data_IF_462011803178
#
_entry.id   IF_462011803178
#
_cell.length_a   1.000
_cell.length_b   1.000
_cell.length_c   1.000
_cell.angle_alpha   90.00
_cell.angle_beta   90.00
_cell.angle_gamma   90.00
#
_symmetry.space_group_name_H-M   'P 1'
#
loop_
_entity.id
_entity.type
_entity.pdbx_description
1 polymer ?
#
# COMPACT_ATOMS: atom_id res chain seq x y z
N UNK A 1 -20.93 89.18 -15.55
CA UNK A 1 -20.33 88.07 -15.02
C UNK A 1 -20.93 86.69 -15.98
N UNK A 2 -19.71 86.34 -16.75
CA UNK A 2 -19.97 85.11 -17.89
C UNK A 2 -19.71 84.06 -17.31
N UNK A 3 -19.70 82.57 -16.91
CA UNK A 3 -18.34 81.82 -16.80
C UNK A 3 -18.52 80.65 -17.76
N UNK A 4 -17.49 80.83 -18.55
CA UNK A 4 -17.23 79.41 -19.66
C UNK A 4 -17.50 78.15 -19.00
N UNK A 5 -18.30 77.60 -19.66
CA UNK A 5 -17.66 75.89 -19.51
C UNK A 5 -16.66 75.11 -20.45
N UNK A 6 -15.60 74.57 -19.86
CA UNK A 6 -14.95 73.91 -20.56
C UNK A 6 -15.03 72.51 -20.89
N UNK A 7 -15.56 71.97 -21.93
CA UNK A 7 -16.07 70.82 -21.86
C UNK A 7 -14.64 69.85 -22.30
N UNK A 8 -14.25 68.68 -21.58
CA UNK A 8 -13.16 67.71 -21.88
C UNK A 8 -14.17 66.60 -22.42
N UNK A 9 -14.02 66.45 -23.61
CA UNK A 9 -14.25 64.85 -24.21
C UNK A 9 -13.05 63.88 -23.71
N UNK A 10 -13.52 62.60 -23.59
CA UNK A 10 -12.58 61.40 -23.44
C UNK A 10 -11.90 61.06 -24.23
N UNK A 11 -10.81 61.00 -24.96
CA UNK A 11 -10.32 60.16 -25.74
C UNK A 11 -10.12 58.60 -25.29
N UNK A 12 -10.84 57.99 -25.95
CA UNK A 12 -11.18 56.44 -25.72
C UNK A 12 -10.02 55.63 -26.87
N UNK A 13 -9.03 55.10 -25.55
CA UNK A 13 -8.05 54.38 -26.44
C UNK A 13 -8.48 52.71 -26.27
N UNK A 14 -8.77 52.50 -27.22
CA UNK A 14 -9.47 51.37 -28.11
C UNK A 14 -7.78 50.66 -27.92
N UNK A 15 -7.71 49.90 -26.91
CA UNK A 15 -6.52 48.34 -26.29
C UNK A 15 -6.92 47.25 -27.07
N UNK A 16 -6.34 46.88 -28.34
CA UNK A 16 -6.18 46.07 -29.13
C UNK A 16 -5.85 44.94 -28.49
N UNK A 17 -6.31 44.03 -27.78
CA UNK A 17 -5.63 42.99 -27.56
C UNK A 17 -5.66 41.76 -28.51
N UNK A 18 -4.51 41.19 -28.95
CA UNK A 18 -4.22 40.02 -29.85
C UNK A 18 -4.81 39.10 -28.81
N UNK A 19 -6.12 38.26 -29.91
CA UNK A 19 -6.28 36.79 -29.57
C UNK A 19 -5.16 35.58 -29.75
N UNK A 20 -4.48 35.70 -28.58
CA UNK A 20 -3.66 34.48 -29.44
C UNK A 20 -4.42 33.14 -29.90
N UNK A 21 -4.76 32.76 -30.53
CA UNK A 21 -4.84 31.34 -30.94
C UNK A 21 -4.12 30.41 -30.29
N UNK A 22 -4.76 29.69 -29.46
CA UNK A 22 -4.28 28.75 -28.80
C UNK A 22 -3.99 27.49 -29.99
N UNK A 23 -3.13 27.42 -30.70
CA UNK A 23 -2.78 26.24 -31.46
C UNK A 23 -2.46 25.32 -30.59
N UNK A 24 -3.25 24.05 -30.21
CA UNK A 24 -3.67 22.96 -29.73
C UNK A 24 -2.39 21.98 -30.52
N UNK A 25 -0.91 22.20 -30.45
CA UNK A 25 -0.51 21.07 -30.95
C UNK A 25 -0.08 20.16 -29.00
N UNK A 26 -0.12 18.95 -29.90
CA UNK A 26 -0.12 17.98 -28.33
C UNK A 26 1.67 18.46 -28.19
N UNK A 27 1.68 18.70 -26.79
CA UNK A 27 3.25 18.66 -26.29
C UNK A 27 3.88 17.71 -26.24
N UNK A 28 5.13 17.82 -26.77
CA UNK A 28 6.04 16.33 -26.65
C UNK A 28 6.01 16.00 -25.31
N UNK A 29 6.10 14.04 -25.98
CA UNK A 29 6.62 13.23 -25.18
C UNK A 29 7.62 13.64 -24.11
N UNK A 30 7.54 13.34 -22.57
CA UNK A 30 9.11 13.58 -21.62
C UNK A 30 9.99 12.60 -22.11
N UNK A 31 10.90 12.47 -21.55
CA UNK A 31 12.35 11.31 -21.91
C UNK A 31 11.34 9.94 -21.08
N UNK A 32 10.75 9.93 -19.75
CA UNK A 32 10.21 9.04 -19.50
C UNK A 32 8.86 8.89 -20.01
N UNK A 33 8.12 9.49 -20.45
CA UNK A 33 6.87 8.99 -21.26
C UNK A 33 7.07 8.28 -22.87
N UNK A 34 8.26 8.70 -23.05
CA UNK A 34 8.91 7.74 -24.50
C UNK A 34 9.77 6.89 -24.08
N UNK A 35 10.34 6.55 -22.76
CA UNK A 35 10.44 5.25 -22.36
C UNK A 35 10.02 4.26 -21.75
N UNK A 36 8.33 4.81 -21.58
CA UNK A 36 7.22 4.04 -21.19
C UNK A 36 6.96 3.50 -22.54
N UNK A 37 6.79 4.39 -23.75
CA UNK A 37 6.17 4.29 -24.11
C UNK A 37 6.34 2.89 -25.47
N UNK A 38 8.07 3.27 -25.29
CA UNK A 38 8.86 1.89 -25.19
C UNK A 38 9.17 0.40 -25.05
N UNK A 39 8.62 0.43 -23.51
CA UNK A 39 8.22 -0.53 -23.25
C UNK A 39 6.83 -1.30 -23.36
N UNK A 40 6.07 -0.09 -23.74
CA UNK A 40 4.83 -0.89 -23.90
C UNK A 40 3.84 -1.02 -24.95
N UNK A 41 4.92 -0.35 -26.47
CA UNK A 41 4.60 -0.70 -27.23
C UNK A 41 5.66 -1.88 -28.12
N UNK A 42 4.98 -2.62 -29.01
CA UNK A 42 5.98 -3.90 -29.69
C UNK A 42 4.97 -3.74 -30.95
N UNK A 43 6.08 -4.71 -31.73
CA UNK A 43 5.97 -5.28 -32.98
C UNK A 43 5.27 -6.36 -33.25
N UNK A 44 5.67 -6.89 -31.78
CA UNK A 44 5.18 -8.54 -31.71
C UNK A 44 4.27 -8.46 -30.55
N UNK A 45 3.67 -9.72 -30.94
CA UNK A 45 1.80 -9.90 -30.17
C UNK A 45 2.61 -10.62 -28.62
N UNK A 46 2.17 -9.96 -27.71
CA UNK A 46 2.35 -10.34 -26.37
C UNK A 46 2.03 -11.62 -25.91
N UNK A 47 1.95 -12.47 -25.12
CA UNK A 47 1.23 -13.74 -24.42
C UNK A 47 1.11 -13.94 -23.15
N UNK A 48 -0.28 -13.09 -23.37
CA UNK A 48 -1.02 -12.67 -22.37
C UNK A 48 -1.62 -14.43 -21.07
N UNK A 49 -1.42 -14.09 -20.19
CA UNK A 49 -1.99 -15.56 -19.42
C UNK A 49 -3.65 -16.07 -19.55
N UNK A 50 -3.93 -14.83 -19.94
CA UNK A 50 -5.88 -14.99 -20.23
C UNK A 50 -5.95 -14.33 -21.54
N UNK A 51 -5.98 -15.73 -22.68
CA UNK A 51 -6.03 -14.75 -24.02
C UNK A 51 -7.32 -14.76 -24.23
N UNK A 52 -7.86 -13.39 -24.76
CA UNK A 52 -9.06 -12.90 -25.69
C UNK A 52 -8.96 -12.79 -27.14
N UNK A 53 -9.76 -12.48 -27.59
CA UNK A 53 -10.43 -11.96 -29.15
C UNK A 53 -11.55 -11.50 -29.04
N UNK A 54 -11.67 -10.03 -28.31
CA UNK A 54 -12.48 -8.90 -28.60
C UNK A 54 -12.26 -7.86 -29.78
N UNK A 55 -13.13 -7.84 -30.65
CA UNK A 55 -13.02 -6.65 -31.47
C UNK A 55 -13.30 -5.58 -31.03
N UNK A 56 -13.09 -4.18 -31.36
CA UNK A 56 -13.28 -3.00 -31.27
C UNK A 56 -13.47 -2.35 -32.95
N UNK A 57 -14.70 -2.34 -33.50
CA UNK A 57 -15.13 -2.17 -34.68
C UNK A 57 -14.05 -2.99 -35.42
N UNK A 58 -13.38 -2.75 -36.73
CA UNK A 58 -11.87 -3.42 -37.67
C UNK A 58 -10.62 -2.66 -37.20
N UNK A 59 -10.93 -1.70 -35.61
CA UNK A 59 -9.51 -1.05 -35.48
C UNK A 59 -8.88 -1.45 -34.25
N UNK A 60 -9.31 -1.97 -33.43
CA UNK A 60 -8.59 -2.75 -32.27
C UNK A 60 -9.09 -4.46 -32.01
N UNK A 61 -8.21 -5.07 -31.79
CA UNK A 61 -7.78 -6.02 -30.59
C UNK A 61 -7.67 -6.16 -29.57
N UNK A 62 -8.45 -6.94 -28.15
CA UNK A 62 -8.24 -6.83 -27.13
C UNK A 62 -7.78 -8.30 -27.32
N UNK A 63 -6.45 -9.02 -27.10
CA UNK A 63 -5.79 -9.98 -27.14
C UNK A 63 -5.51 -10.84 -26.04
N UNK A 64 -6.25 -10.28 -25.22
CA UNK A 64 -5.89 -10.74 -23.42
C UNK A 64 -4.94 -9.80 -22.41
N UNK A 65 -5.07 -10.80 -21.34
CA UNK A 65 -5.14 -9.94 -20.09
C UNK A 65 -3.73 -10.97 -18.81
N UNK A 66 -3.18 -10.36 -18.60
CA UNK A 66 -2.74 -10.85 -16.80
C UNK A 66 -3.50 -9.82 -16.08
N UNK A 67 -3.32 -10.89 -14.73
CA UNK A 67 -3.89 -10.23 -13.42
C UNK A 67 -3.06 -10.59 -12.40
N UNK A 68 -2.49 -9.64 -11.42
CA UNK A 68 -1.73 -10.09 -10.71
C UNK A 68 -1.82 -9.01 -9.28
N UNK A 69 -1.95 -9.83 -8.30
CA UNK A 69 -2.43 -11.19 -8.21
C UNK A 69 -3.74 -11.58 -8.58
N UNK A 70 -3.89 -13.13 -8.81
CA UNK A 70 -5.08 -13.43 -9.48
C UNK A 70 -6.00 -13.23 -8.65
N UNK A 71 -5.99 -13.20 -7.01
CA UNK A 71 -6.91 -13.53 -6.25
C UNK A 71 -7.06 -11.92 -5.70
N UNK A 72 -8.34 -11.29 -6.00
CA UNK A 72 -8.97 -9.82 -5.68
C UNK A 72 -9.02 -10.03 -4.18
N UNK A 73 -8.72 -9.19 -3.85
CA UNK A 73 -9.28 -9.16 -2.18
C UNK A 73 -10.20 -6.99 -1.97
N UNK A 74 -10.87 -6.57 -1.70
CA UNK A 74 -11.62 -5.35 -1.21
C UNK A 74 -10.19 -4.62 -0.75
N UNK A 75 -10.20 -3.28 -0.91
CA UNK A 75 -8.98 -2.51 -0.07
C UNK A 75 -7.45 -2.75 -0.55
N UNK A 76 -7.12 -3.94 -1.17
CA UNK A 76 -5.89 -4.04 -1.94
C UNK A 76 -5.90 -3.67 -3.45
N UNK A 77 -4.75 -3.67 -3.79
CA UNK A 77 -4.20 -3.14 -5.17
C UNK A 77 -3.98 -3.86 -5.61
N UNK A 78 -4.69 -4.66 -6.90
CA UNK A 78 -4.35 -5.59 -8.09
C UNK A 78 -3.69 -5.14 -9.50
N UNK A 79 -3.12 -5.37 -10.10
CA UNK A 79 -2.51 -5.03 -11.16
C UNK A 79 -3.08 -5.56 -12.29
N UNK A 80 -3.86 -5.18 -13.64
CA UNK A 80 -4.12 -5.87 -14.78
C UNK A 80 -3.49 -5.34 -15.86
N UNK A 81 -2.74 -5.94 -16.57
CA UNK A 81 -2.32 -5.64 -17.81
C UNK A 81 -2.86 -6.21 -19.10
N UNK A 82 -3.40 -5.20 -20.25
CA UNK A 82 -4.36 -5.01 -21.31
C UNK A 82 -3.28 -5.52 -22.14
N UNK A 83 -3.73 -6.49 -23.39
CA UNK A 83 -3.06 -6.83 -24.20
C UNK A 83 -3.76 -6.11 -25.69
N UNK A 84 -3.70 -5.21 -26.43
CA UNK A 84 -4.08 -4.65 -27.49
C UNK A 84 -3.32 -5.07 -28.65
N UNK A 85 -3.85 -5.31 -30.31
CA UNK A 85 -3.33 -5.50 -31.42
C UNK A 85 -4.28 -4.60 -32.29
N UNK A 86 -3.51 -3.55 -32.36
CA UNK A 86 -4.17 -2.28 -33.46
C UNK A 86 -4.08 -2.50 -35.10
N UNK A 87 -5.16 -2.94 -35.21
CA UNK A 87 -5.31 -3.59 -37.25
C UNK A 87 -5.24 -2.35 -38.10
N UNK A 88 -6.16 -1.31 -37.50
CA UNK A 88 -6.09 0.08 -38.48
C UNK A 88 -6.15 1.05 -36.66
N UNK A 89 -5.51 2.56 -37.63
CA UNK A 89 -5.95 3.47 -36.84
C UNK A 89 -6.52 4.16 -36.31
N UNK A 90 -6.84 4.06 -34.59
CA UNK A 90 -8.16 5.04 -34.18
C UNK A 90 -8.64 6.10 -34.73
N UNK A 91 -9.36 6.89 -34.57
CA UNK A 91 -9.94 7.79 -35.11
C UNK A 91 -9.41 9.15 -33.92
N UNK A 92 -8.65 10.47 -33.69
CA UNK A 92 -8.79 11.67 -32.91
C UNK A 92 -9.60 12.27 -32.04
N UNK A 93 -9.26 11.69 -30.98
CA UNK A 93 -10.53 11.76 -29.53
C UNK A 93 -10.85 10.64 -29.20
N UNK A 94 -11.07 9.90 -29.90
CA UNK A 94 -11.39 8.57 -28.95
C UNK A 94 -10.38 8.24 -27.86
N UNK A 95 -10.71 7.93 -26.97
CA UNK A 95 -10.12 7.25 -25.16
C UNK A 95 -10.53 5.94 -24.93
N UNK A 96 -10.04 5.32 -24.31
CA UNK A 96 -10.25 4.30 -23.56
C UNK A 96 -10.53 4.12 -22.37
N UNK A 97 -11.63 3.74 -21.83
CA UNK A 97 -12.44 3.56 -20.72
C UNK A 97 -12.29 2.10 -19.90
N UNK A 98 -12.19 2.44 -18.88
CA UNK A 98 -12.57 1.25 -18.03
C UNK A 98 -13.38 1.19 -16.89
N UNK A 99 -14.91 0.58 -16.70
CA UNK A 99 -15.30 0.64 -15.62
C UNK A 99 -15.64 -1.25 -15.38
N UNK A 100 -15.44 -0.64 -13.62
CA UNK A 100 -15.42 -1.87 -12.78
C UNK A 100 -17.17 -1.92 -12.30
N UNK A 101 -17.19 -3.53 -12.37
CA UNK A 101 -19.12 -3.25 -12.41
C UNK A 101 -18.96 -5.00 -11.27
N UNK A 102 -19.86 -4.84 -10.02
CA UNK A 102 -19.76 -6.16 -9.35
C UNK A 102 -20.58 -7.58 -9.98
N UNK A 103 -20.65 -8.17 -9.32
CA UNK A 103 -20.92 -9.85 -10.36
C UNK A 103 -22.57 -9.57 -11.18
N UNK A 104 -23.40 -8.63 -10.76
CA UNK A 104 -24.50 -8.24 -11.24
C UNK A 104 -24.41 -7.04 -12.22
N UNK A 105 -22.90 -7.08 -12.41
CA UNK A 105 -23.02 -6.13 -13.90
C UNK A 105 -23.63 -4.54 -13.57
N UNK A 106 -23.84 -4.11 -11.98
CA UNK A 106 -23.68 -2.85 -12.11
C UNK A 106 -22.53 -1.95 -11.84
N UNK A 107 -22.19 -0.82 -12.38
CA UNK A 107 -21.19 -0.07 -12.21
C UNK A 107 -20.98 0.53 -10.59
N UNK A 108 -19.93 0.16 -10.17
CA UNK A 108 -19.48 0.52 -8.59
C UNK A 108 -18.38 1.67 -9.19
N UNK A 109 -17.59 1.99 -9.94
CA UNK A 109 -16.18 2.47 -10.25
C UNK A 109 -16.08 2.34 -11.47
N UNK A 110 -15.53 3.71 -11.90
CA UNK A 110 -14.47 3.94 -13.11
C UNK A 110 -12.79 3.91 -12.97
N UNK A 111 -12.63 3.38 -13.13
CA UNK A 111 -10.85 3.10 -13.16
C UNK A 111 -10.22 3.98 -14.99
N UNK A 112 -10.56 4.94 -15.72
CA UNK A 112 -9.99 5.60 -16.57
C UNK A 112 -8.81 5.97 -16.59
N UNK A 113 -8.73 6.39 -15.23
CA UNK A 113 -7.35 7.16 -14.94
C UNK A 113 -6.46 6.75 -14.36
N UNK A 114 -6.75 4.92 -14.15
CA UNK A 114 -5.84 4.05 -13.76
C UNK A 114 -4.49 3.43 -14.97
N UNK A 115 -4.68 3.75 -15.46
CA UNK A 115 -3.44 3.11 -16.99
C UNK A 115 -2.72 4.54 -17.12
N UNK A 116 -1.45 3.65 -17.28
CA UNK A 116 -0.36 4.60 -17.05
C UNK A 116 0.37 4.80 -18.27
N UNK A 117 -0.58 4.66 -19.46
CA UNK A 117 -0.57 5.07 -20.91
C UNK A 117 -1.34 6.40 -21.02
N UNK A 118 -2.79 6.11 -20.95
CA UNK A 118 -3.81 6.70 -21.43
C UNK A 118 -3.88 8.29 -21.60
N UNK A 119 -2.98 8.82 -20.51
CA UNK A 119 -2.98 10.68 -20.38
C UNK A 119 -1.88 11.24 -21.06
N UNK A 120 -0.94 10.41 -21.54
CA UNK A 120 0.01 11.08 -22.91
C UNK A 120 -0.05 9.73 -24.02
N UNK A 121 -0.05 8.84 -24.31
CA UNK A 121 -0.65 7.93 -25.39
C UNK A 121 -1.79 7.17 -25.69
N UNK A 122 -2.62 8.28 -25.90
CA UNK A 122 -4.19 8.04 -26.20
C UNK A 122 -4.33 7.03 -27.39
N UNK A 123 -5.15 6.50 -27.60
CA UNK A 123 -5.29 5.27 -28.78
C UNK A 123 -5.53 6.32 -29.69
N UNK A 124 -5.82 7.15 -30.49
CA UNK A 124 -5.52 8.00 -31.65
C UNK A 124 -3.92 8.00 -31.85
N UNK A 125 -2.89 7.48 -31.01
CA UNK A 125 -1.29 7.75 -31.71
C UNK A 125 -0.93 6.08 -31.50
N UNK A 126 -1.78 5.23 -31.57
CA UNK A 126 -1.58 3.62 -31.66
C UNK A 126 -1.54 3.50 -33.35
N UNK A 127 -0.18 2.76 -33.59
CA UNK A 127 -0.01 2.89 -34.70
C UNK A 127 -0.14 0.99 -35.19
N UNK A 128 -1.11 1.59 -36.51
CA UNK A 128 -1.61 0.03 -37.01
C UNK A 128 -0.45 -1.51 -37.33
N UNK A 129 -0.91 -2.33 -36.79
CA UNK A 129 0.49 -3.41 -37.07
C UNK A 129 0.83 -3.52 -35.81
N UNK A 130 0.77 -2.60 -34.54
CA UNK A 130 1.39 -2.51 -33.48
C UNK A 130 0.79 -3.37 -32.48
N UNK A 131 1.45 -3.94 -31.53
CA UNK A 131 0.82 -4.35 -30.22
C UNK A 131 1.35 -3.00 -28.85
N UNK A 132 0.06 -2.94 -28.28
CA UNK A 132 0.52 -2.28 -27.03
C UNK A 132 -0.21 -2.97 -25.91
N UNK A 133 0.52 -2.90 -24.75
CA UNK A 133 0.18 -3.17 -23.69
C UNK A 133 -0.17 -1.76 -22.67
N UNK A 134 -0.98 -2.06 -22.05
CA UNK A 134 -1.78 -1.13 -20.85
C UNK A 134 -1.81 -1.18 -19.79
N UNK A 135 -1.16 -1.21 -18.83
CA UNK A 135 -1.00 -1.59 -17.04
C UNK A 135 -1.96 -0.47 -16.44
N UNK A 136 -2.86 -1.78 -15.62
CA UNK A 136 -4.01 -0.43 -14.76
C UNK A 136 -3.50 -1.19 -13.41
N UNK A 137 -3.06 -0.61 -12.12
CA UNK A 137 -3.17 -0.61 -11.23
C UNK A 137 -5.09 0.07 -10.67
N UNK A 138 -5.62 -1.28 -9.90
CA UNK A 138 -7.16 -0.88 -9.90
C UNK A 138 -7.14 -1.08 -7.89
N UNK A 139 -7.95 -0.58 -7.14
CA UNK A 139 -8.47 -1.33 -5.90
C UNK A 139 -9.40 -1.11 -5.78
N UNK A 140 -10.61 -2.19 -5.18
CA UNK A 140 -12.02 -2.54 -4.81
C UNK A 140 -12.05 -1.36 -3.69
N UNK A 141 -13.11 -0.58 -3.52
CA UNK A 141 -13.32 -0.33 -1.94
C UNK A 141 -13.35 -1.36 -1.33
N UNK A 142 -12.97 -0.71 -0.20
CA UNK A 142 -13.09 -2.19 1.32
C UNK A 142 -14.42 -2.52 1.22
N UNK A 143 -15.79 -1.58 0.83
CA UNK A 143 -16.75 -2.58 1.54
C UNK A 143 -17.54 -3.04 0.46
N UNK A 144 -16.69 -3.75 -0.77
CA UNK A 144 -16.88 -4.10 -1.99
C UNK A 144 -17.67 -5.69 -1.80
N UNK A 145 -18.86 -5.65 -1.82
CA UNK A 145 -19.72 -7.03 -0.99
C UNK A 145 -19.83 -8.11 -2.09
N UNK A 146 -19.78 -7.89 -3.17
CA UNK A 146 -19.57 -9.07 -4.25
C UNK A 146 -18.61 -10.14 -4.45
N UNK A 147 -18.93 -11.11 -4.31
CA UNK A 147 -18.03 -12.28 -4.40
C UNK A 147 -17.75 -11.83 -5.98
N UNK A 148 -17.84 -11.55 -7.12
CA UNK A 148 -16.91 -11.71 -8.68
C UNK A 148 -17.41 -9.86 -8.68
N UNK A 149 -15.77 -9.85 -9.33
CA UNK A 149 -15.77 -8.53 -9.87
C UNK A 149 -15.87 -8.87 -11.46
N UNK A 150 -16.14 -7.59 -12.42
CA UNK A 150 -16.24 -7.89 -13.70
C UNK A 150 -15.98 -6.38 -14.20
N UNK A 151 -14.66 -6.61 -15.16
CA UNK A 151 -14.38 -5.13 -15.73
C UNK A 151 -14.53 -4.83 -17.31
N UNK A 152 -15.13 -3.77 -17.98
CA UNK A 152 -15.44 -3.83 -18.76
C UNK A 152 -14.78 -2.71 -19.78
N UNK A 153 -14.23 -3.01 -20.62
CA UNK A 153 -13.44 -1.89 -21.41
C UNK A 153 -14.10 -1.70 -22.81
N UNK A 154 -13.70 -0.22 -23.35
CA UNK A 154 -14.15 0.29 -24.47
C UNK A 154 -13.39 1.86 -24.84
N UNK A 155 -13.96 2.07 -26.08
CA UNK A 155 -13.42 3.11 -26.71
C UNK A 155 -14.71 4.00 -26.83
N UNK A 156 -14.43 5.78 -26.90
CA UNK A 156 -15.39 6.34 -26.83
C UNK A 156 -14.90 7.39 -27.26
N UNK A 157 -16.00 8.19 -27.63
CA UNK A 157 -15.43 9.92 -28.06
C UNK A 157 -16.93 10.40 -27.75
N UNK A 158 -16.90 11.31 -27.40
CA UNK A 158 -18.57 12.40 -27.12
C UNK A 158 -19.49 11.31 -26.61
N UNK A 159 -20.42 11.22 -27.84
CA UNK A 159 -21.38 10.21 -27.68
C UNK A 159 -21.52 8.72 -28.51
N UNK A 160 -20.15 8.79 -28.64
CA UNK A 160 -20.11 7.43 -30.08
C UNK A 160 -19.05 6.50 -29.33
N UNK A 161 -19.44 5.05 -29.30
CA UNK A 161 -18.66 4.03 -28.90
C UNK A 161 -17.82 2.84 -29.97
N UNK A 162 -16.54 2.68 -29.91
CA UNK A 162 -16.32 1.10 -30.82
C UNK A 162 -17.34 0.42 -31.06
N UNK A 163 -18.14 -0.36 -31.97
CA UNK A 163 -19.13 -1.40 -31.62
C UNK A 163 -17.59 -2.59 -31.25
N UNK A 164 -18.39 -3.38 -29.97
CA UNK A 164 -17.55 -4.62 -29.85
C UNK A 164 -18.38 -5.87 -30.07
N UNK A 165 -17.44 -6.93 -30.81
CA UNK A 165 -17.61 -8.11 -31.17
C UNK A 165 -16.98 -9.19 -30.75
N UNK A 166 -17.64 -9.93 -30.02
CA UNK A 166 -17.26 -10.82 -28.84
C UNK A 166 -17.92 -10.36 -27.47
N UNK A 167 -17.45 -10.77 -26.60
CA UNK A 167 -18.02 -10.52 -24.94
C UNK A 167 -18.17 -9.45 -24.63
N UNK A 168 -19.40 -9.02 -24.40
CA UNK A 168 -19.56 -7.66 -24.03
C UNK A 168 -21.06 -7.87 -23.29
N UNK A 169 -21.43 -6.29 -23.17
CA UNK A 169 -22.71 -6.43 -22.26
C UNK A 169 -24.14 -5.97 -23.18
N UNK A 170 -23.76 -5.87 -24.31
CA UNK A 170 -24.60 -5.01 -25.10
C UNK A 170 -24.86 -3.95 -25.83
N UNK A 171 -23.72 -2.74 -25.17
CA UNK A 171 -23.84 -1.63 -25.11
C UNK A 171 -22.39 -0.98 -25.46
N UNK A 172 -21.64 -1.94 -26.33
CA UNK A 172 -19.97 -1.23 -26.85
C UNK A 172 -19.40 -1.30 -25.70
N UNK A 173 -19.73 -2.49 -24.43
CA UNK A 173 -18.45 -2.41 -23.60
C UNK A 173 -17.82 -4.34 -23.85
N UNK A 174 -16.63 -4.09 -23.78
CA UNK A 174 -15.89 -5.25 -24.27
C UNK A 174 -16.18 -5.71 -22.52
N UNK A 175 -16.73 -6.82 -21.96
CA UNK A 175 -16.38 -7.72 -20.76
C UNK A 175 -14.71 -8.66 -20.86
N UNK A 176 -14.03 -7.74 -20.58
CA UNK A 176 -12.47 -8.31 -20.36
C UNK A 176 -12.15 -9.01 -19.58
N UNK A 177 -13.05 -8.91 -18.20
CA UNK A 177 -12.54 -9.74 -17.11
C UNK A 177 -13.75 -10.09 -16.36
N UNK A 178 -13.89 -11.32 -15.72
CA UNK A 178 -14.35 -11.51 -14.81
C UNK A 178 -13.20 -12.77 -13.66
N UNK A 179 -13.04 -12.04 -12.74
CA UNK A 179 -12.43 -12.54 -11.51
C UNK A 179 -13.19 -12.90 -9.86
N UNK A 180 -13.46 -14.10 -9.29
CA UNK A 180 -13.98 -13.87 -7.91
C UNK A 180 -12.90 -12.84 -7.33
N UNK A 181 -13.68 -11.94 -6.22
CA UNK A 181 -13.07 -11.82 -5.33
C UNK A 181 -13.33 -12.06 -4.09
N UNK A 182 -12.35 -11.95 -3.43
CA UNK A 182 -12.66 -12.62 -1.95
C UNK A 182 -13.45 -11.41 -1.19
N UNK A 183 -14.80 -12.20 -0.92
CA UNK A 183 -15.09 -10.84 0.00
C UNK A 183 -14.92 -11.52 1.29
N UNK A 184 -15.62 -10.48 2.44
CA UNK A 184 -14.56 -11.14 4.07
C UNK A 184 -14.45 -10.05 4.65
N UNK A 185 -14.21 -9.99 5.82
CA UNK A 185 -13.14 -9.18 6.27
C UNK A 185 -11.91 -10.08 6.36
N UNK A 186 -10.65 -9.10 6.03
CA UNK A 186 -9.19 -9.75 5.31
C UNK A 186 -9.10 -10.36 6.69
N UNK A 187 -8.36 -11.81 6.30
CA UNK A 187 -8.02 -12.90 7.64
C UNK A 187 -6.86 -11.81 8.05
N UNK A 188 -6.83 -11.43 8.85
CA UNK A 188 -5.90 -11.02 10.00
C UNK A 188 -4.59 -12.01 10.39
N UNK A 189 -3.93 -11.74 9.94
CA UNK A 189 -2.65 -12.80 10.91
C UNK A 189 -3.07 -13.20 12.25
N UNK A 190 -2.80 -14.23 12.51
CA UNK A 190 -3.15 -14.73 13.89
C UNK A 190 -1.32 -15.53 13.84
N UNK A 191 -1.31 -15.41 15.51
CA UNK A 191 0.20 -15.59 15.93
C UNK A 191 -0.19 -16.49 17.55
N UNK A 192 0.63 -16.93 17.95
CA UNK A 192 0.51 -17.94 19.19
C UNK A 192 1.48 -17.52 19.97
N UNK A 193 1.22 -16.90 21.01
CA UNK A 193 2.47 -16.51 22.28
C UNK A 193 2.67 -18.05 23.03
N UNK A 194 3.84 -18.81 22.89
CA UNK A 194 4.36 -19.85 23.87
C UNK A 194 4.83 -19.49 25.15
N UNK A 195 3.94 -20.31 26.20
CA UNK A 195 4.31 -20.09 27.87
C UNK A 195 5.59 -20.06 28.30
N UNK A 196 6.26 -19.08 28.53
CA UNK A 196 7.44 -19.01 28.76
C UNK A 196 8.03 -19.92 30.29
N UNK A 197 9.00 -20.99 30.25
CA UNK A 197 9.53 -21.69 31.30
C UNK A 197 10.21 -20.82 32.40
N UNK A 198 10.74 -19.70 31.74
CA UNK A 198 11.92 -19.06 32.47
C UNK A 198 12.01 -17.30 31.80
N UNK A 199 12.11 -16.12 32.81
CA UNK A 199 12.20 -15.06 31.74
C UNK A 199 13.33 -15.33 30.70
N UNK A 200 13.49 -14.33 29.78
CA UNK A 200 14.47 -14.57 29.24
C UNK A 200 15.54 -13.69 29.19
N UNK A 201 16.82 -13.99 29.03
CA UNK A 201 18.16 -12.89 29.12
C UNK A 201 18.06 -11.79 28.15
N UNK A 202 17.52 -10.91 28.45
CA UNK A 202 17.48 -10.18 27.13
C UNK A 202 18.71 -9.22 26.67
N UNK A 203 19.78 -10.04 25.83
CA UNK A 203 20.83 -9.76 25.21
C UNK A 203 20.65 -9.80 24.21
N UNK A 204 19.74 -9.89 23.18
CA UNK A 204 19.52 -10.00 21.92
C UNK A 204 20.25 -11.04 21.37
N UNK A 205 20.25 -12.34 21.49
CA UNK A 205 20.39 -13.45 21.24
C UNK A 205 19.19 -14.67 21.61
N UNK A 206 18.62 -14.52 20.62
CA UNK A 206 17.47 -16.13 20.50
C UNK A 206 18.01 -17.29 20.82
N UNK A 207 18.55 -17.34 22.00
CA UNK A 207 19.06 -18.81 22.24
C UNK A 207 18.54 -19.66 23.73
N UNK A 208 17.48 -19.23 24.19
CA UNK A 208 17.07 -19.31 25.07
C UNK A 208 15.83 -20.76 24.29
N UNK A 209 15.59 -22.00 25.16
CA UNK A 209 14.64 -22.85 24.70
C UNK A 209 13.16 -22.88 24.25
N UNK A 210 12.72 -21.89 25.09
CA UNK A 210 11.32 -21.21 24.50
C UNK A 210 11.57 -20.73 23.30
N UNK A 211 12.36 -19.82 22.76
CA UNK A 211 12.64 -18.92 21.67
C UNK A 211 12.49 -20.29 20.06
N UNK A 212 13.24 -21.67 20.62
CA UNK A 212 13.18 -22.56 19.48
C UNK A 212 12.27 -23.12 19.51
N UNK A 213 11.09 -23.01 20.19
CA UNK A 213 9.69 -23.69 20.29
C UNK A 213 8.27 -22.93 19.91
N UNK A 214 9.09 -21.68 20.34
CA UNK A 214 7.93 -20.49 19.76
C UNK A 214 7.60 -20.15 18.41
N UNK A 215 6.22 -20.27 18.18
CA UNK A 215 6.05 -19.94 16.58
C UNK A 215 6.62 -19.07 15.73
N UNK A 216 6.89 -19.01 14.67
CA UNK A 216 8.04 -18.16 14.10
C UNK A 216 6.51 -17.34 12.93
N UNK A 217 6.41 -16.14 13.53
CA UNK A 217 5.49 -15.40 12.59
C UNK A 217 5.41 -15.81 10.67
N UNK A 218 4.80 -15.42 9.82
CA UNK A 218 5.11 -14.94 8.49
C UNK A 218 5.79 -14.25 8.52
N UNK A 219 7.24 -14.31 6.98
CA UNK A 219 7.61 -13.19 6.67
C UNK A 219 7.04 -12.16 6.53
N UNK A 220 7.48 -10.32 6.93
CA UNK A 220 6.71 -9.74 7.04
C UNK A 220 6.46 -9.08 5.30
N UNK A 221 5.63 -8.01 5.29
CA UNK A 221 5.15 -7.83 3.91
C UNK A 221 4.70 -6.27 3.47
N UNK A 222 5.28 -5.55 2.74
CA UNK A 222 4.53 -4.56 1.79
C UNK A 222 3.62 -4.17 2.97
N UNK A 223 3.46 -2.62 3.48
CA UNK A 223 2.65 -2.33 4.67
C UNK A 223 1.43 -1.57 3.68
N UNK A 224 1.72 -1.63 2.54
CA UNK A 224 0.68 -0.57 1.39
C UNK A 224 0.17 -1.68 0.73
N UNK A 225 0.73 -2.76 -0.06
CA UNK A 225 0.10 -3.65 -0.78
C UNK A 225 -0.54 -4.70 -0.46
N UNK A 226 0.85 -5.28 0.63
CA UNK A 226 0.70 -7.06 1.06
C UNK A 226 1.94 -7.80 0.09
N UNK A 227 2.19 -7.45 -0.30
CA UNK A 227 3.20 -8.75 -1.43
C UNK A 227 4.66 -8.31 -1.02
N UNK A 228 5.37 -9.34 -1.38
CA UNK A 228 6.88 -9.47 -0.97
C UNK A 228 7.57 -8.25 -0.83
N UNK A 229 7.91 -7.62 0.14
CA UNK A 229 8.92 -6.71 -0.04
C UNK A 229 10.47 -7.18 1.42
N UNK A 230 11.02 -6.25 1.20
CA UNK A 230 12.40 -6.12 1.72
C UNK A 230 12.33 -5.27 2.99
N UNK A 231 12.97 -5.01 4.31
CA UNK A 231 13.98 -5.92 4.77
C UNK A 231 13.04 -7.40 5.29
N UNK A 232 13.71 -8.67 4.82
CA UNK A 232 12.97 -9.91 5.23
C UNK A 232 12.99 -9.90 6.89
N UNK A 233 11.84 -9.91 7.42
CA UNK A 233 11.65 -9.68 9.36
C UNK A 233 11.05 -10.76 9.32
N UNK A 234 10.90 -11.42 10.70
CA UNK A 234 9.64 -11.98 11.57
C UNK A 234 10.26 -11.61 12.77
N UNK A 235 8.74 -12.64 13.53
CA UNK A 235 9.00 -12.32 14.86
C UNK A 235 8.48 -13.86 15.48
N UNK A 236 8.98 -13.92 16.47
CA UNK A 236 8.36 -14.96 17.70
C UNK A 236 7.99 -14.45 18.89
N UNK A 237 6.90 -14.81 19.74
CA UNK A 237 6.48 -14.22 20.62
C UNK A 237 6.30 -15.30 22.07
N UNK A 238 6.32 -15.35 23.64
CA UNK A 238 6.29 -15.86 24.36
C UNK A 238 5.92 -15.31 25.70
N UNK A 239 5.26 -16.14 26.62
CA UNK A 239 4.95 -14.80 27.32
C UNK A 239 4.69 -15.29 29.29
N UNK A 240 4.67 -15.20 30.29
CA UNK A 240 4.83 -15.12 31.20
C UNK A 240 3.49 -14.79 32.54
N UNK A 241 3.74 -14.77 32.92
CA UNK A 241 2.47 -14.39 34.00
C UNK A 241 3.07 -12.45 34.77
N UNK A 242 3.85 -11.85 34.28
CA UNK A 242 4.26 -10.76 34.22
C UNK A 242 4.35 -10.01 32.76
N UNK A 243 5.09 -10.76 31.86
CA UNK A 243 5.79 -10.30 30.55
C UNK A 243 5.10 -10.27 29.04
N UNK A 244 4.68 -10.11 28.45
CA UNK A 244 4.73 -9.86 27.26
C UNK A 244 6.37 -9.80 26.43
N UNK A 245 6.65 -10.89 25.89
CA UNK A 245 8.24 -11.53 25.11
C UNK A 245 7.88 -11.45 23.69
N UNK A 246 8.59 -10.15 22.94
CA UNK A 246 8.72 -10.33 21.62
C UNK A 246 10.39 -10.22 21.07
N UNK A 247 10.36 -11.02 20.08
CA UNK A 247 12.19 -11.13 19.17
C UNK A 247 11.55 -11.22 18.34
N UNK A 248 12.45 -10.27 17.85
CA UNK A 248 12.39 -9.77 16.13
C UNK A 248 13.88 -10.39 15.90
N UNK A 249 13.84 -11.05 14.58
CA UNK A 249 14.76 -11.08 13.68
C UNK A 249 14.74 -10.54 12.29
N UNK A 250 15.91 -9.59 11.68
CA UNK A 250 15.74 -8.31 10.86
C UNK A 250 16.67 -8.82 9.61
N UNK A 251 16.42 -8.85 8.82
CA UNK A 251 18.13 -9.36 8.23
C UNK A 251 18.35 -7.60 6.92
N UNK A 252 18.63 -7.37 7.14
CA UNK A 252 19.06 -5.65 6.72
C UNK A 252 20.04 -5.74 5.92
N UNK A 253 20.70 -5.24 5.09
CA UNK A 253 21.67 -5.13 4.38
C UNK A 253 22.33 -3.67 4.24
N UNK A 254 21.75 -2.71 5.31
CA UNK A 254 22.27 -1.54 5.39
C UNK A 254 21.94 -1.25 6.85
N UNK A 255 22.42 -0.38 7.57
CA UNK A 255 21.88 -0.73 8.98
C UNK A 255 22.34 0.74 9.60
N UNK A 256 21.07 1.90 9.80
CA UNK A 256 21.35 2.99 10.01
C UNK A 256 20.80 3.35 11.13
N UNK A 257 21.47 3.92 12.07
CA UNK A 257 20.51 3.95 13.62
C UNK A 257 21.62 5.13 14.32
N UNK A 258 21.05 6.54 14.06
CA UNK A 258 21.74 7.58 14.55
C UNK A 258 21.80 8.61 16.29
N UNK A 259 20.02 8.05 16.24
CA UNK A 259 19.49 8.79 17.34
C UNK A 259 20.39 8.02 18.59
N UNK A 260 20.04 8.83 19.58
CA UNK A 260 21.13 8.84 21.00
C UNK A 260 20.28 9.04 22.04
N UNK A 261 19.12 9.14 21.96
CA UNK A 261 18.34 9.47 23.20
C UNK A 261 17.14 8.52 23.04
N UNK A 262 16.41 8.08 24.21
CA UNK A 262 15.38 7.18 24.17
C UNK A 262 14.34 8.43 24.39
N UNK A 263 13.20 8.43 23.53
CA UNK A 263 11.92 9.40 22.99
C UNK A 263 12.76 9.98 21.37
N UNK A 264 13.78 10.22 21.11
CA UNK A 264 13.57 10.58 19.92
C UNK A 264 12.97 9.57 18.97
N UNK A 265 12.76 10.27 17.61
CA UNK A 265 11.85 9.65 16.66
C UNK A 265 12.43 8.50 16.23
N UNK A 266 12.52 7.49 16.49
CA UNK A 266 13.00 5.76 15.96
C UNK A 266 12.44 5.63 14.37
N UNK A 267 10.87 5.79 14.26
CA UNK A 267 10.26 5.80 13.01
C UNK A 267 11.51 6.51 11.93
N UNK A 268 11.78 7.36 11.60
CA UNK A 268 12.89 8.26 10.73
C UNK A 268 14.29 7.20 10.67
N UNK A 269 14.41 6.43 10.77
CA UNK A 269 15.44 5.54 10.86
C UNK A 269 14.96 4.38 10.94
N UNK A 270 16.09 3.09 11.13
CA UNK A 270 15.90 2.07 11.33
C UNK A 270 15.63 1.85 12.90
N UNK A 271 14.09 0.77 13.18
CA UNK A 271 13.08 0.37 14.12
C UNK A 271 12.64 -0.77 13.57
N UNK A 272 12.54 -1.61 15.35
CA UNK A 272 11.31 -2.59 15.06
C UNK A 272 10.23 -1.54 15.84
N UNK A 273 9.02 -1.77 15.48
CA UNK A 273 7.95 -1.51 16.02
C UNK A 273 6.42 -2.06 16.63
N UNK A 274 6.34 -2.14 17.55
CA UNK A 274 5.03 -2.90 18.11
C UNK A 274 3.79 -1.76 18.76
N UNK A 275 3.02 -2.59 17.73
CA UNK A 275 1.28 -1.69 18.36
C UNK A 275 0.23 -2.71 18.74
N UNK A 276 0.18 -2.06 19.94
CA UNK A 276 -0.78 -3.64 20.93
C UNK A 276 -1.83 -2.67 21.59
N UNK A 277 -3.11 -3.10 21.20
CA UNK A 277 -4.26 -3.38 21.41
C UNK A 277 -4.60 -4.02 22.32
N UNK A 278 -4.80 -3.99 23.65
CA UNK A 278 -4.91 -4.96 24.93
C UNK A 278 -6.33 -5.47 24.92
N UNK A 279 -7.16 -4.80 24.36
CA UNK A 279 -8.96 -4.45 24.49
C UNK A 279 -9.30 -5.19 22.88
N UNK A 280 -8.75 -4.98 22.32
CA UNK A 280 -8.74 -5.08 20.79
C UNK A 280 -10.36 -4.16 20.57
N UNK A 281 -10.47 -3.22 20.96
CA UNK A 281 -11.88 -2.01 20.63
C UNK A 281 -11.33 -1.29 19.94
N UNK A 282 -9.58 -0.84 19.47
CA UNK A 282 -9.04 0.07 18.81
C UNK A 282 -8.58 1.57 19.56
N UNK A 283 -9.10 1.20 21.14
CA UNK A 283 -8.50 2.17 21.98
C UNK A 283 -7.42 1.76 22.92
N UNK A 284 -7.19 2.65 23.41
CA UNK A 284 -6.05 2.44 24.87
C UNK A 284 -5.28 1.87 24.58
N UNK A 285 -4.58 1.86 23.00
CA UNK A 285 -3.59 1.08 22.24
C UNK A 285 -1.97 1.38 22.52
N UNK A 286 -0.82 1.15 22.38
CA UNK A 286 0.29 1.23 22.82
C UNK A 286 1.16 1.12 21.67
N UNK A 287 1.86 1.92 21.24
CA UNK A 287 3.30 1.67 19.92
C UNK A 287 4.77 1.80 21.21
N UNK A 288 5.41 0.98 20.71
CA UNK A 288 6.57 0.95 21.62
C UNK A 288 7.93 0.64 19.98
N UNK A 289 8.69 1.07 20.22
CA UNK A 289 9.61 1.03 18.62
C UNK A 289 10.96 0.96 19.99
N UNK A 290 11.97 0.00 18.78
CA UNK A 290 13.33 -0.15 19.31
C UNK A 290 14.11 -0.19 18.02
N UNK A 291 15.24 1.00 18.06
CA UNK A 291 16.37 0.61 17.20
C UNK A 291 17.50 -0.25 17.22
N UNK A 292 18.39 -0.30 16.52
CA UNK A 292 19.34 -1.55 16.52
C UNK A 292 20.16 -0.72 17.16
N UNK A 293 20.27 0.45 17.58
CA UNK A 293 21.36 0.94 18.56
C UNK A 293 20.94 0.69 20.15
N UNK A 294 19.56 0.47 20.08
CA UNK A 294 18.91 -0.11 21.27
C UNK A 294 18.52 1.04 22.33
N UNK A 295 18.19 1.75 21.16
CA UNK A 295 16.96 3.46 21.67
C UNK A 295 15.57 2.75 21.69
N UNK A 296 14.96 3.38 22.39
CA UNK A 296 13.28 3.32 22.53
C UNK A 296 12.73 4.68 22.48
N UNK A 297 11.53 4.35 21.60
CA UNK A 297 10.31 5.03 21.51
C UNK A 297 9.22 4.33 22.45
N UNK A 298 8.20 4.84 22.83
CA UNK A 298 6.65 4.79 23.46
C UNK A 298 5.78 5.75 23.38
N UNK A 299 4.69 5.71 23.64
CA UNK A 299 3.89 6.06 23.87
C UNK A 299 2.16 5.79 23.56
N UNK A 300 1.11 6.09 24.44
CA UNK A 300 -0.14 5.39 24.46
C UNK A 300 -1.06 6.21 23.28
N UNK A 301 -2.14 5.59 23.17
CA UNK A 301 -3.26 6.19 22.61
C UNK A 301 -4.48 6.34 22.69
N UNK A 302 -5.61 7.33 23.00
CA UNK A 302 -6.83 6.90 23.24
C UNK A 302 -7.56 6.40 22.23
N UNK A 303 -7.41 6.38 21.26
CA UNK A 303 -8.36 5.93 20.01
C UNK A 303 -7.09 6.19 18.56
N UNK A 304 -7.66 5.85 17.63
CA UNK A 304 -6.96 6.21 15.91
C UNK A 304 -6.60 7.58 16.41
N UNK A 305 -4.73 8.08 16.83
CA UNK A 305 -3.89 9.21 16.95
C UNK A 305 -4.70 9.71 17.29
N UNK A 306 -5.10 10.20 18.71
CA UNK A 306 -5.54 10.49 19.80
C UNK A 306 -4.76 10.16 21.09
N UNK A 307 -4.35 11.01 21.76
CA UNK A 307 -3.95 12.57 21.17
C UNK A 307 -3.02 12.70 19.91
N UNK A 308 -2.78 14.43 19.25
CA UNK A 308 -2.05 14.21 17.98
C UNK A 308 -1.04 14.91 18.92
N UNK A 309 0.39 15.09 18.18
CA UNK A 309 0.27 14.44 16.76
C UNK A 309 1.35 12.86 17.62
N UNK A 310 1.63 12.54 18.44
CA UNK A 310 2.29 11.41 19.43
C UNK A 310 1.83 10.73 19.88
N UNK A 311 0.71 11.21 20.47
CA UNK A 311 0.03 10.24 21.63
C UNK A 311 0.32 10.43 22.65
N UNK A 312 0.52 9.99 24.07
CA UNK A 312 0.98 10.62 25.69
C UNK A 312 2.46 10.50 25.28
N UNK A 313 3.06 10.94 25.32
CA UNK A 313 4.80 11.08 25.07
C UNK A 313 5.36 11.26 26.70
N UNK A 314 4.47 11.17 27.25
CA UNK A 314 4.98 11.16 28.78
C UNK A 314 4.77 9.65 29.50
N UNK A 315 3.60 8.58 28.50
CA UNK A 315 3.66 6.69 28.78
C UNK A 315 5.36 6.10 28.58
N UNK A 316 5.50 5.46 29.62
CA UNK A 316 6.42 4.76 29.90
C UNK A 316 5.83 3.36 29.66
N UNK A 317 6.61 2.78 28.56
CA UNK A 317 6.00 1.09 28.38
C UNK A 317 6.77 -0.04 29.68
N UNK A 318 7.90 0.54 30.45
CA UNK A 318 8.80 0.06 31.28
C UNK A 318 9.24 -1.21 30.27
N UNK A 319 9.68 -1.06 28.84
CA UNK A 319 10.13 -2.81 28.63
C UNK A 319 11.50 -2.27 28.94
N UNK A 320 12.25 -3.67 28.63
CA UNK A 320 13.17 -3.96 28.92
C UNK A 320 13.87 -4.70 27.72
N UNK A 321 14.99 -4.37 26.85
CA UNK A 321 15.45 -5.15 25.40
C UNK A 321 16.80 -5.21 25.48
N UNK A 322 17.01 -6.33 24.46
CA UNK A 322 18.37 -6.57 23.81
C UNK A 322 18.94 -6.67 22.42
N UNK A 323 19.77 -6.00 22.05
CA UNK A 323 19.75 -5.91 20.57
C UNK A 323 21.12 -6.32 20.12
N UNK A 324 21.07 -7.29 19.25
CA UNK A 324 22.72 -7.95 18.61
C UNK A 324 22.33 -7.52 17.25
N UNK A 325 23.68 -6.79 16.86
CA UNK A 325 24.00 -6.22 15.55
C UNK A 325 24.62 -7.44 14.85
N UNK A 326 24.32 -8.12 13.72
CA UNK A 326 25.19 -8.78 12.77
C UNK A 326 25.89 -7.81 11.95
N UNK A 327 26.86 -6.68 12.05
CA UNK A 327 27.24 -5.67 10.88
C UNK A 327 27.93 -4.76 11.91
N UNK A 328 28.05 -3.93 11.27
CA UNK A 328 28.28 -2.04 11.91
C UNK A 328 27.36 -0.99 11.63
N UNK A 329 27.06 -0.55 12.96
CA UNK A 329 25.98 0.51 12.23
C UNK A 329 26.47 1.88 11.73
N UNK A 330 25.56 2.30 10.66
CA UNK A 330 25.87 3.47 9.99
C UNK A 330 27.11 3.74 9.40
N UNK A 331 27.68 3.13 8.66
CA UNK A 331 28.61 2.79 7.75
C UNK A 331 28.58 2.35 6.49
N UNK A 332 29.23 1.71 5.42
CA UNK A 332 28.80 1.84 4.03
C UNK A 332 29.12 0.42 3.93
N UNK A 333 29.71 -0.61 4.74
CA UNK A 333 29.52 -1.62 4.95
C UNK A 333 28.49 -2.58 4.75
N UNK A 334 28.63 -3.86 4.21
CA UNK A 334 27.13 -4.61 4.27
C UNK A 334 27.09 -5.14 5.31
N UNK A 335 25.98 -5.35 6.10
CA UNK A 335 25.37 -6.00 6.97
C UNK A 335 24.42 -6.99 6.61
N UNK A 336 24.24 -8.01 7.83
CA UNK A 336 23.64 -8.90 7.48
C UNK A 336 22.17 -8.76 8.78
N UNK A 337 22.13 -7.51 9.18
CA UNK A 337 20.45 -7.26 9.98
C UNK A 337 20.73 -7.39 11.45
N UNK A 338 19.68 -7.41 12.36
CA UNK A 338 19.86 -7.30 13.72
C UNK A 338 18.86 -7.99 14.41
N UNK A 339 18.87 -8.31 15.52
CA UNK A 339 17.54 -9.29 16.54
C UNK A 339 17.51 -8.17 17.50
N UNK A 340 16.54 -8.18 18.12
CA UNK A 340 15.77 -7.81 19.10
C UNK A 340 15.30 -8.28 19.96
N UNK A 341 15.47 -8.28 21.31
CA UNK A 341 14.44 -9.04 21.99
C UNK A 341 13.54 -7.99 23.26
N UNK A 342 12.25 -8.00 23.11
CA UNK A 342 11.76 -7.44 24.16
C UNK A 342 10.76 -7.82 25.23
N UNK A 343 10.97 -7.27 26.40
CA UNK A 343 10.22 -7.63 27.28
C UNK A 343 9.25 -6.45 27.66
N UNK A 344 7.76 -6.53 27.47
CA UNK A 344 7.10 -5.42 28.14
C UNK A 344 6.02 -6.17 29.07
N UNK A 345 5.90 -5.36 30.74
CA UNK A 345 5.04 -5.74 31.76
C UNK A 345 3.78 -5.77 30.94
N UNK A 346 2.94 -6.16 31.79
CA UNK A 346 1.55 -6.64 31.37
C UNK A 346 0.35 -5.34 31.86
N UNK A 347 1.74 -5.47 33.24
CA UNK A 347 0.69 -3.61 34.33
C UNK A 347 1.17 -2.60 33.40
N UNK A 348 2.14 -2.38 32.58
CA UNK A 348 2.38 -1.11 31.80
C UNK A 348 1.55 -1.11 30.66
N UNK A 349 1.21 -2.24 30.05
CA UNK A 349 0.33 -2.27 28.55
C UNK A 349 -1.07 -2.20 28.98
N UNK A 350 -1.60 -2.15 29.87
CA UNK A 350 -3.20 -2.42 30.91
C UNK A 350 -3.80 -3.86 30.13
N UNK A 351 -2.89 -4.64 31.13
CA UNK A 351 -3.58 -6.13 31.13
C UNK A 351 -3.19 -6.60 32.40
N UNK A 352 -3.89 -7.38 32.63
CA UNK A 352 -4.22 -8.19 34.28
C UNK A 352 -4.27 -7.19 35.67
N UNK A 353 -4.96 -5.60 35.49
CA UNK A 353 -5.22 -5.22 36.73
C UNK A 353 -6.77 -5.15 36.58
N UNK A 354 -7.66 -4.84 37.69
CA UNK A 354 -8.80 -4.77 38.02
C UNK A 354 -9.57 -3.90 36.64
N UNK A 355 -10.35 -4.74 35.96
CA UNK A 355 -11.31 -4.27 35.58
C UNK A 355 -10.57 -4.06 33.67
N UNK A 356 -9.21 -4.76 33.69
CA UNK A 356 -8.18 -4.66 32.69
C UNK A 356 -8.65 -6.07 31.66
N UNK A 357 -8.12 -6.40 30.59
CA UNK A 357 -8.31 -8.05 30.21
C UNK A 357 -7.50 -8.49 31.25
N UNK A 358 -7.31 -10.36 31.16
CA UNK A 358 -7.08 -11.27 31.85
C UNK A 358 -5.71 -11.74 31.07
N UNK A 359 -4.87 -12.03 31.83
CA UNK A 359 -3.38 -12.66 31.34
C UNK A 359 -3.61 -14.54 31.34
N UNK A 360 -4.48 -14.44 30.53
CA UNK A 360 -4.64 -16.32 30.84
C UNK A 360 -4.33 -16.89 29.45
N UNK A 361 -4.63 -18.01 29.93
CA UNK A 361 -4.05 -19.07 28.71
C UNK A 361 -5.32 -19.17 27.86
N UNK A 362 -5.44 -18.96 26.58
CA UNK A 362 -6.52 -18.49 25.91
C UNK A 362 -6.68 -16.79 25.62
N UNK A 363 -6.40 -15.88 26.11
CA UNK A 363 -6.82 -14.76 26.45
C UNK A 363 -6.17 -13.94 24.88
N UNK A 364 -6.91 -13.14 23.76
CA UNK A 364 -6.75 -13.02 22.78
C UNK A 364 -6.29 -11.17 22.89
N UNK A 365 -5.56 -11.22 22.11
CA UNK A 365 -4.66 -9.60 21.86
C UNK A 365 -4.83 -8.80 20.58
N UNK A 366 -5.30 -7.74 20.07
CA UNK A 366 -5.14 -7.54 19.00
C UNK A 366 -3.57 -6.62 18.79
N UNK A 367 -2.55 -6.90 18.12
CA UNK A 367 -1.06 -6.17 17.70
C UNK A 367 -0.75 -6.60 16.43
N UNK A 368 0.05 -5.57 15.89
CA UNK A 368 1.21 -5.35 14.95
C UNK A 368 2.33 -5.14 15.10
N UNK A 369 3.07 -5.71 14.10
CA UNK A 369 4.59 -5.75 14.16
C UNK A 369 5.45 -5.01 13.11
N UNK A 370 6.11 -3.77 12.59
CA UNK A 370 6.42 -3.89 11.66
C UNK A 370 7.88 -3.51 11.67
N UNK A 371 9.09 -3.27 10.53
CA UNK A 371 9.87 -2.60 10.16
C UNK A 371 10.14 -1.69 9.38
N UNK A 372 10.88 -0.43 9.94
CA UNK A 372 11.26 0.83 9.38
C UNK A 372 12.80 0.56 8.94
N UNK A 373 13.22 0.58 8.02
CA UNK A 373 14.50 0.27 7.02
C UNK A 373 15.09 1.72 6.18
N UNK A 374 15.75 1.97 6.67
CA UNK A 374 16.31 3.46 5.88
C UNK A 374 17.36 3.21 5.07
N UNK A 375 17.43 3.82 3.81
CA UNK A 375 17.68 3.42 2.76
C UNK A 375 18.62 4.99 1.98
N UNK A 376 19.74 5.03 1.30
CA UNK A 376 20.35 6.16 0.63
C UNK A 376 19.13 6.68 0.21
N UNK A 377 18.02 6.30 -0.54
CA UNK A 377 17.18 6.67 -1.18
C UNK A 377 15.49 6.71 -0.38
N UNK A 378 15.41 6.88 0.46
CA UNK A 378 14.15 6.92 0.86
C UNK A 378 14.17 6.04 2.41
N UNK A 379 13.16 5.51 2.79
CA UNK A 379 12.81 4.71 3.65
C UNK A 379 11.55 3.74 3.08
N UNK A 380 11.83 2.52 3.46
CA UNK A 380 10.91 1.19 3.06
C UNK A 380 10.20 1.01 4.49
N UNK A 381 9.13 0.35 4.53
CA UNK A 381 8.61 -0.49 5.61
C UNK A 381 7.85 -1.67 4.99
N UNK A 382 8.10 -2.16 6.22
CA UNK A 382 7.08 -4.00 6.51
C UNK A 382 6.41 -4.45 7.49
N UNK A 383 5.50 -4.65 7.21
CA UNK A 383 4.64 -5.23 8.57
C UNK A 383 3.92 -7.02 8.52
N UNK A 384 3.99 -7.47 9.99
CA UNK A 384 3.29 -8.99 9.84
C UNK A 384 1.66 -8.30 9.13
N UNK A 385 0.99 -7.82 9.87
CA UNK A 385 -0.59 -7.79 9.29
C UNK A 385 -0.21 -6.45 9.09
N UNK A 386 -0.31 -6.42 7.13
CA UNK A 386 -0.15 -4.98 6.64
C UNK A 386 -1.52 -3.95 6.42
N UNK A 387 -1.42 -2.93 6.74
CA UNK A 387 -2.58 -1.94 7.09
C UNK A 387 -3.53 -1.49 5.76
N UNK A 388 -2.64 -1.73 4.91
CA UNK A 388 -2.87 -1.41 3.53
C UNK A 388 -3.41 0.09 2.97
N UNK A 389 -3.08 1.41 3.82
CA UNK A 389 -2.66 2.46 3.63
C UNK A 389 -1.12 3.27 4.29
N UNK A 390 -0.86 4.51 4.15
CA UNK A 390 -0.27 5.11 4.44
C UNK A 390 -0.17 5.48 6.15
N UNK A 391 -0.27 4.83 6.64
CA UNK A 391 -1.13 5.05 8.58
C UNK A 391 -0.94 3.71 8.92
N UNK A 392 0.13 3.34 9.71
CA UNK A 392 0.04 2.09 10.52
C UNK A 392 -1.07 2.28 11.81
N UNK A 393 -1.74 3.19 12.25
CA UNK A 393 -2.72 3.15 12.92
C UNK A 393 -3.87 2.68 12.44
N UNK A 394 -3.89 1.79 12.40
CA UNK A 394 -5.28 0.98 11.87
C UNK A 394 -5.77 -0.02 12.87
N UNK A 395 -5.96 0.08 13.57
CA UNK A 395 -6.48 -1.05 14.54
C UNK A 395 -6.88 -2.30 14.30
N UNK A 396 -8.01 -1.81 13.42
CA UNK A 396 -8.46 -2.98 12.47
C UNK A 396 -8.34 -3.60 11.63
N UNK A 397 -6.79 -3.67 11.74
CA UNK A 397 -6.17 -4.16 10.56
C UNK A 397 -5.23 -5.00 11.51
N UNK A 398 -5.11 -4.69 12.45
CA UNK A 398 -4.31 -5.52 14.13
C UNK A 398 -4.22 -6.76 13.47
N UNK A 399 -3.01 -7.72 13.55
CA UNK A 399 -3.30 -9.01 13.50
C UNK A 399 -3.70 -9.43 14.83
N UNK A 400 -3.96 -11.05 15.18
CA UNK A 400 -3.98 -11.50 16.47
C UNK A 400 -2.94 -12.49 16.95
N UNK A 401 -3.00 -12.15 18.53
CA UNK A 401 -2.26 -12.66 19.37
C UNK A 401 -2.76 -13.69 20.58
N UNK A 402 -2.87 -15.08 20.27
CA UNK A 402 -3.24 -15.79 21.12
C UNK A 402 -2.08 -16.40 22.44
N UNK A 403 -2.63 -16.39 23.67
CA UNK A 403 -1.84 -16.85 24.63
C UNK A 403 -1.45 -18.36 24.84
N UNK A 404 -1.19 -19.41 24.42
CA UNK A 404 -1.00 -20.75 24.51
C UNK A 404 -0.55 -21.11 26.25
#
# INVERSE_FOLDING_TARGET
>A
MRRSLVRFLPLALSLALPLAACTNKPRPLTSEQKAEVQRSVSDKPGNPAHPLNIKFDDAVTLVGYDLSPERIIPGQAFEVVWYFKVDKPVEKGFQLFTHVCDGQGADRMNADGSGKLRGFYPPSRWEAGTYVRDAQEITLPEDWSSEEVMIYLGFWKDDRRLKVTGSSDGRDRARALVASVQTGAPSINELHALRADASPKLDGKLDEAFWSKSARSSSFVNTMNGGRAEPEASVRTAWDDKNLYVAFDVADDYLHSTFTQDGDHLWEQDCVEIMLDPGGDGRDYVEVQVSPANKHFDTKYDSRRVPRPFGHDDFDAQMTTGVVVRGTLNDDKPDEGYTVEIAMPWSSVGMGGDGQPKVEVGAELRLNFYVMDTREHGQRAVGWSPPRVGDFHVPERFGKLVLD
#
